data_IF_680175469311
#
_entry.id   IF_680175469311
#
_cell.length_a   1.000
_cell.length_b   1.000
_cell.length_c   1.000
_cell.angle_alpha   90.00
_cell.angle_beta   90.00
_cell.angle_gamma   90.00
#
_symmetry.space_group_name_H-M   'P 1'
#
loop_
_entity.id
_entity.type
_entity.pdbx_description
1 polymer ?
#
# COMPACT_ATOMS: atom_id res chain seq x y z
N UNK A 1 42.13 -62.78 24.01
CA UNK A 1 40.68 -62.39 23.84
C UNK A 1 40.50 -60.91 23.31
N UNK A 2 40.37 -60.46 22.63
CA UNK A 2 40.61 -59.00 21.99
C UNK A 2 39.30 -58.64 22.01
N UNK A 3 39.42 -57.16 22.79
CA UNK A 3 37.72 -56.46 22.89
C UNK A 3 37.70 -55.33 22.48
N UNK A 4 36.89 -55.08 21.14
CA UNK A 4 36.52 -54.67 20.16
C UNK A 4 36.24 -53.61 20.63
N UNK A 5 36.91 -52.05 20.16
CA UNK A 5 36.45 -50.76 19.95
C UNK A 5 35.42 -50.72 19.16
N UNK A 6 34.28 -50.24 19.96
CA UNK A 6 33.06 -49.59 18.51
C UNK A 6 33.04 -48.36 18.81
N UNK A 7 33.10 -47.94 17.46
CA UNK A 7 33.19 -46.15 17.34
C UNK A 7 31.91 -45.84 16.34
N UNK A 8 31.37 -44.97 16.82
CA UNK A 8 29.82 -44.54 17.11
C UNK A 8 30.58 -43.18 16.05
N UNK A 9 30.03 -43.31 14.66
CA UNK A 9 29.84 -42.85 13.82
C UNK A 9 28.61 -41.32 14.12
N UNK A 10 28.62 -40.63 14.54
CA UNK A 10 27.81 -39.21 14.29
C UNK A 10 27.24 -38.62 13.08
N UNK A 11 26.62 -39.16 12.21
CA UNK A 11 25.78 -38.62 11.04
C UNK A 11 24.91 -37.17 11.16
N UNK A 12 25.27 -36.29 11.08
CA UNK A 12 25.35 -35.06 11.75
C UNK A 12 24.23 -34.91 10.10
N UNK A 13 22.85 -34.92 10.12
CA UNK A 13 22.21 -34.46 9.37
C UNK A 13 22.09 -33.03 8.93
N UNK A 14 22.18 -32.62 7.98
CA UNK A 14 22.11 -31.09 7.91
C UNK A 14 20.85 -31.04 7.29
N UNK A 15 19.83 -30.32 8.05
CA UNK A 15 19.03 -30.00 7.70
C UNK A 15 19.15 -28.47 6.88
N UNK A 16 18.72 -28.30 5.73
CA UNK A 16 18.50 -26.97 5.07
C UNK A 16 17.42 -26.45 5.44
N UNK A 17 17.50 -25.52 6.39
CA UNK A 17 17.13 -24.21 6.64
C UNK A 17 17.22 -23.60 4.98
N UNK A 18 16.41 -23.50 4.30
CA UNK A 18 16.31 -22.56 3.08
C UNK A 18 16.23 -21.26 3.46
N UNK A 19 17.15 -20.65 3.49
CA UNK A 19 17.09 -19.39 3.66
C UNK A 19 16.60 -18.37 2.60
N UNK A 20 15.81 -18.01 3.18
CA UNK A 20 15.73 -16.51 1.92
C UNK A 20 16.41 -16.06 1.19
N UNK A 21 17.33 -16.66 -0.13
CA UNK A 21 17.97 -15.61 -0.66
C UNK A 21 17.88 -13.98 -0.63
N UNK A 22 18.95 -13.80 -0.08
CA UNK A 22 18.81 -11.87 0.15
C UNK A 22 18.87 -11.84 -1.41
N UNK A 23 17.96 -10.72 -2.02
CA UNK A 23 18.30 -10.13 -3.38
C UNK A 23 19.44 -9.65 -3.54
N UNK A 24 20.07 -9.79 -5.41
CA UNK A 24 21.09 -8.96 -5.59
C UNK A 24 20.77 -6.91 -5.05
N UNK A 25 21.85 -6.42 -5.26
CA UNK A 25 21.57 -5.18 -5.89
C UNK A 25 20.69 -4.55 -7.02
N UNK A 26 21.22 -5.39 -8.03
CA UNK A 26 20.39 -5.39 -9.15
C UNK A 26 18.73 -5.74 -9.03
N UNK A 27 18.37 -6.96 -8.34
CA UNK A 27 17.32 -7.51 -8.38
C UNK A 27 16.27 -6.50 -7.01
N UNK A 28 17.18 -5.98 -5.86
CA UNK A 28 16.73 -5.13 -4.84
C UNK A 28 15.97 -3.74 -5.89
N UNK A 29 16.82 -2.70 -6.78
CA UNK A 29 16.92 -2.11 -7.42
C UNK A 29 15.92 -2.26 -8.53
N UNK A 30 15.29 -3.27 -9.44
CA UNK A 30 14.07 -3.43 -9.89
C UNK A 30 13.10 -4.04 -9.43
N UNK A 31 12.75 -4.44 -7.59
CA UNK A 31 11.93 -4.69 -6.94
C UNK A 31 11.36 -3.48 -6.46
N UNK A 32 11.97 -2.28 -5.99
CA UNK A 32 11.85 -0.67 -6.10
C UNK A 32 11.45 0.22 -7.09
N UNK A 33 11.73 -0.25 -8.45
CA UNK A 33 11.14 0.38 -9.46
C UNK A 33 9.79 -0.18 -9.95
N UNK A 34 10.11 -1.45 -9.83
CA UNK A 34 8.56 -2.54 -10.13
C UNK A 34 7.45 -1.53 -8.94
N UNK A 35 7.83 -1.76 -7.49
CA UNK A 35 6.84 -1.24 -6.89
C UNK A 35 6.53 0.59 -7.12
N UNK A 36 7.56 1.04 -6.88
CA UNK A 36 7.05 2.77 -7.30
C UNK A 36 6.01 2.99 -8.81
N UNK A 37 6.48 2.17 -9.76
CA UNK A 37 5.68 1.51 -11.02
C UNK A 37 4.12 1.45 -10.47
N UNK A 38 4.26 0.81 -10.42
CA UNK A 38 2.85 -0.13 -8.98
C UNK A 38 2.54 0.58 -9.09
N UNK A 39 2.94 1.66 -7.92
CA UNK A 39 1.93 2.50 -6.93
C UNK A 39 1.50 4.04 -7.73
N UNK A 40 1.94 4.09 -8.99
CA UNK A 40 1.91 5.26 -9.58
C UNK A 40 0.61 4.81 -10.65
N UNK A 41 -0.12 3.57 -10.35
CA UNK A 41 -1.08 2.67 -11.27
C UNK A 41 -0.21 2.43 -12.81
N UNK A 42 1.11 2.41 -12.71
CA UNK A 42 1.29 1.59 -14.02
C UNK A 42 2.00 0.04 -14.43
N UNK A 43 0.63 -0.42 -14.03
CA UNK A 43 0.91 -2.11 -13.73
C UNK A 43 1.70 -2.67 -14.44
N UNK A 44 1.28 -2.42 -16.58
CA UNK A 44 2.10 -3.13 -17.05
C UNK A 44 3.58 -2.53 -16.99
N UNK A 45 3.67 -1.25 -17.18
CA UNK A 45 5.41 -1.18 -16.92
C UNK A 45 6.22 -1.50 -15.54
N UNK A 46 5.21 -1.75 -14.41
CA UNK A 46 5.69 -2.43 -13.51
C UNK A 46 6.51 -4.11 -13.35
N UNK A 47 4.98 -4.53 -14.62
CA UNK A 47 5.82 -5.93 -14.62
C UNK A 47 7.00 -7.18 -15.18
N UNK A 48 8.11 -6.24 -16.00
CA UNK A 48 9.35 -6.37 -16.35
C UNK A 48 10.35 -6.15 -15.10
N UNK A 49 9.97 -4.88 -14.32
CA UNK A 49 10.69 -5.08 -12.67
C UNK A 49 10.20 -5.96 -11.85
N UNK A 50 9.23 -5.94 -11.55
CA UNK A 50 8.53 -6.99 -10.28
C UNK A 50 8.75 -8.34 -10.59
N UNK A 51 9.30 -9.15 -11.96
CA UNK A 51 9.30 -10.20 -12.44
C UNK A 51 10.73 -10.31 -12.40
N UNK A 52 11.96 -9.65 -11.81
CA UNK A 52 12.90 -10.16 -12.13
C UNK A 52 13.58 -10.05 -10.37
N UNK A 53 12.79 -9.64 -9.56
CA UNK A 53 12.32 -9.74 -7.79
C UNK A 53 11.90 -10.95 -7.58
N UNK A 54 10.99 -11.35 -8.14
CA UNK A 54 9.93 -12.27 -8.09
C UNK A 54 10.28 -13.47 -8.37
N UNK A 55 11.31 -13.94 -9.71
CA UNK A 55 11.89 -14.97 -9.77
C UNK A 55 13.44 -15.74 -9.09
N UNK A 56 13.72 -14.74 -8.59
CA UNK A 56 14.69 -14.55 -7.22
C UNK A 56 13.73 -14.83 -6.16
N UNK A 57 12.71 -15.18 -5.66
CA UNK A 57 12.15 -15.33 -4.76
C UNK A 57 11.78 -14.82 -3.67
N UNK A 58 11.71 -13.71 -3.67
CA UNK A 58 11.33 -12.45 -3.05
C UNK A 58 9.70 -12.35 -2.95
N UNK A 59 9.21 -13.12 -1.98
CA UNK A 59 7.70 -13.01 -1.46
C UNK A 59 6.63 -12.08 -2.39
N UNK A 60 7.21 -10.69 -1.51
CA UNK A 60 6.77 -9.53 -1.97
C UNK A 60 6.57 -9.28 -3.16
N UNK A 61 7.28 -9.16 -4.03
CA UNK A 61 7.52 -9.14 -5.16
C UNK A 61 6.44 -10.46 -6.04
N UNK A 62 6.55 -11.12 -5.42
CA UNK A 62 5.47 -11.99 -6.03
C UNK A 62 3.74 -11.92 -6.06
N UNK A 63 3.50 -11.34 -4.91
CA UNK A 63 2.75 -10.88 -4.24
C UNK A 63 1.98 -9.57 -5.54
N UNK A 64 2.90 -8.75 -5.66
CA UNK A 64 2.72 -7.02 -6.07
C UNK A 64 2.59 -7.59 -8.18
N UNK A 65 3.74 -8.87 -8.49
CA UNK A 65 3.41 -9.24 -10.13
C UNK A 65 2.40 -10.15 -10.41
N UNK A 66 1.24 -10.93 -9.44
CA UNK A 66 0.38 -11.47 -9.73
C UNK A 66 -0.54 -10.40 -9.71
N UNK A 67 -0.57 -9.34 -8.23
CA UNK A 67 -1.47 -7.96 -8.90
C UNK A 67 -1.46 -7.17 -9.97
N UNK A 68 -0.28 -6.71 -10.61
CA UNK A 68 0.38 -6.32 -11.52
C UNK A 68 -0.57 -7.25 -13.02
N UNK A 69 -0.09 -8.07 -13.08
CA UNK A 69 -0.93 -9.19 -14.17
C UNK A 69 -2.44 -9.37 -13.73
N UNK A 70 -3.00 -9.36 -12.98
CA UNK A 70 -4.34 -9.35 -12.93
C UNK A 70 -4.83 -7.73 -12.84
N UNK A 71 -4.89 -6.96 -12.61
CA UNK A 71 -5.23 -5.89 -12.85
C UNK A 71 -4.97 -4.85 -14.43
N UNK A 72 -3.79 -5.85 -15.42
CA UNK A 72 -3.62 -5.60 -16.65
C UNK A 72 -4.63 -6.24 -17.52
N UNK A 73 -5.03 -7.61 -16.68
CA UNK A 73 -6.37 -8.42 -17.43
C UNK A 73 -7.55 -8.34 -17.19
N UNK A 74 -7.68 -7.82 -16.27
CA UNK A 74 -8.88 -7.12 -15.41
C UNK A 74 -9.45 -8.73 -15.12
N UNK A 75 -8.69 -9.45 -15.16
CA UNK A 75 -9.41 -10.88 -14.09
C UNK A 75 -7.85 -11.85 -13.69
N UNK A 76 -8.39 -12.86 -13.11
CA UNK A 76 -7.29 -13.68 -12.10
C UNK A 76 -6.78 -14.60 -13.56
N UNK A 77 -5.51 -14.18 -14.29
CA UNK A 77 -5.03 -15.22 -15.20
C UNK A 77 -4.30 -16.47 -14.37
N UNK A 78 -3.88 -17.61 -15.33
CA UNK A 78 -3.26 -18.73 -14.75
C UNK A 78 -1.68 -18.21 -14.48
N UNK A 79 -0.92 -17.48 -14.84
CA UNK A 79 -0.06 -16.35 -14.59
C UNK A 79 0.00 -15.87 -13.24
N UNK A 80 -0.72 -15.01 -13.04
CA UNK A 80 -0.92 -14.09 -12.16
C UNK A 80 -1.40 -15.19 -10.79
N UNK A 81 -2.46 -16.10 -10.87
CA UNK A 81 -2.12 -17.21 -10.03
C UNK A 81 -0.74 -18.04 -9.70
N UNK A 82 0.06 -18.31 -10.87
CA UNK A 82 1.18 -18.64 -10.41
C UNK A 82 1.86 -17.74 -9.27
N UNK A 83 2.07 -16.87 -9.30
CA UNK A 83 2.73 -15.76 -8.19
C UNK A 83 1.96 -15.66 -7.19
N UNK A 84 0.66 -15.60 -7.21
CA UNK A 84 -0.09 -15.99 -5.94
C UNK A 84 0.42 -17.19 -5.52
N UNK A 85 0.32 -18.06 -5.65
CA UNK A 85 0.65 -19.40 -5.43
C UNK A 85 1.64 -19.28 -4.24
N UNK A 86 2.99 -19.15 -5.03
CA UNK A 86 4.28 -18.93 -4.80
C UNK A 86 4.78 -18.03 -3.84
N UNK A 87 3.66 -16.42 -3.30
CA UNK A 87 4.12 -16.00 -2.58
C UNK A 87 3.36 -16.57 -1.17
N UNK A 88 2.04 -17.25 -1.65
CA UNK A 88 1.23 -18.00 -0.45
C UNK A 88 2.29 -19.33 0.09
N UNK A 89 3.08 -19.78 -0.83
CA UNK A 89 4.09 -21.21 -0.39
C UNK A 89 4.96 -20.05 0.73
N UNK A 90 5.14 -19.08 0.21
CA UNK A 90 6.08 -18.60 1.97
C UNK A 90 5.21 -17.71 2.63
N UNK A 91 3.87 -18.23 3.20
CA UNK A 91 3.03 -17.40 4.23
C UNK A 91 2.48 -15.84 3.52
N UNK A 92 2.42 -15.83 2.57
CA UNK A 92 2.02 -14.29 1.95
C UNK A 92 0.06 -14.64 2.41
N UNK A 93 -0.70 -14.28 3.42
CA UNK A 93 -1.82 -13.92 3.77
C UNK A 93 -2.73 -13.20 3.03
N UNK A 94 -1.94 -12.26 2.37
CA UNK A 94 -2.61 -11.76 1.08
C UNK A 94 -2.77 -12.08 -0.37
N UNK A 95 -1.72 -13.28 -0.53
CA UNK A 95 -1.88 -13.90 -1.66
C UNK A 95 -2.50 -15.00 -1.18
N UNK A 96 -2.53 -15.69 -0.48
CA UNK A 96 -4.02 -16.84 0.31
C UNK A 96 -5.08 -16.22 0.13
N UNK A 97 -5.43 -14.78 0.73
CA UNK A 97 -6.74 -14.05 0.81
C UNK A 97 -7.40 -13.98 -0.88
N UNK A 98 -6.51 -13.38 -1.81
CA UNK A 98 -7.12 -13.43 -3.31
C UNK A 98 -7.11 -14.86 -4.16
N UNK A 99 -6.02 -15.59 -3.22
CA UNK A 99 -6.76 -17.32 -3.95
C UNK A 99 -7.52 -18.17 -3.12
N UNK A 100 -8.54 -17.54 -1.97
CA UNK A 100 -9.88 -18.08 -1.10
C UNK A 100 -11.28 -17.04 -1.66
N UNK A 101 -10.77 -16.09 -2.59
CA UNK A 101 -12.01 -15.74 -3.29
C UNK A 101 -12.39 -16.02 -4.91
N UNK A 102 -13.66 -16.19 -4.58
CA UNK A 102 -14.62 -17.09 -6.03
C UNK A 102 -13.95 -16.51 -7.40
N UNK A 103 -13.07 -15.88 -7.84
CA UNK A 103 -12.59 -15.11 -9.18
C UNK A 103 -11.94 -15.71 -9.86
N UNK A 104 -11.66 -17.22 -8.84
CA UNK A 104 -10.38 -18.16 -9.42
C UNK A 104 -11.14 -18.75 -10.26
N UNK A 105 -12.47 -19.06 -10.06
CA UNK A 105 -13.35 -19.64 -11.43
C UNK A 105 -12.80 -19.73 -12.37
N UNK A 106 -12.29 -19.12 -13.16
CA UNK A 106 -11.99 -18.83 -14.78
C UNK A 106 -11.19 -20.05 -15.45
N UNK A 107 -10.13 -20.12 -14.23
CA UNK A 107 -8.36 -21.18 -14.45
C UNK A 107 -9.88 -22.95 -14.28
N UNK A 108 -10.40 -22.85 -13.60
CA UNK A 108 -11.07 -23.76 -12.96
C UNK A 108 -12.30 -24.17 -14.31
N UNK A 109 -13.19 -23.15 -14.35
CA UNK A 109 -13.75 -23.21 -15.75
C UNK A 109 -13.19 -23.79 -16.90
N UNK A 110 -11.60 -23.46 -17.23
CA UNK A 110 -10.74 -23.99 -18.38
C UNK A 110 -10.62 -25.20 -18.25
N UNK A 111 -10.31 -25.59 -16.89
CA UNK A 111 -9.54 -26.55 -16.73
C UNK A 111 -7.79 -26.67 -17.26
N UNK A 112 -7.67 -25.46 -16.84
CA UNK A 112 -6.03 -24.91 -16.78
C UNK A 112 -5.33 -24.74 -15.34
N UNK A 113 -5.73 -24.61 -14.63
CA UNK A 113 -5.37 -24.16 -13.58
C UNK A 113 -3.82 -24.97 -13.02
N UNK A 114 -2.85 -23.99 -12.79
CA UNK A 114 -1.72 -23.91 -11.89
C UNK A 114 -1.39 -25.64 -11.69
N UNK A 115 -0.48 -26.23 -11.88
CA UNK A 115 -0.11 -27.74 -11.33
C UNK A 115 -0.05 -27.44 -9.59
N UNK A 116 -0.93 -28.27 -8.79
CA UNK A 116 -0.83 -27.70 -7.94
C UNK A 116 -1.72 -27.30 -6.96
N UNK A 117 -2.49 -26.39 -7.80
CA UNK A 117 -3.66 -25.03 -7.22
C UNK A 117 -4.58 -26.38 -6.13
N UNK A 118 -4.64 -25.31 -5.19
CA UNK A 118 -5.29 -26.13 -4.14
C UNK A 118 -6.97 -25.69 -4.32
N UNK A 119 -7.77 -25.96 -3.67
CA UNK A 119 -9.39 -25.46 -4.00
C UNK A 119 -9.75 -23.96 -2.92
N UNK A 120 -10.37 -23.17 -2.89
CA UNK A 120 -10.83 -21.81 -2.42
C UNK A 120 -11.07 -21.83 -1.08
N UNK A 121 -11.62 -23.43 -1.01
CA UNK A 121 -12.03 -23.48 0.82
C UNK A 121 -10.20 -23.77 1.30
N UNK A 122 -9.78 -24.53 0.75
CA UNK A 122 -8.29 -25.13 1.38
C UNK A 122 -6.96 -23.47 1.27
N UNK A 123 -7.35 -22.89 0.50
CA UNK A 123 -6.59 -21.59 1.11
C UNK A 123 -7.10 -20.68 1.90
N UNK A 124 -8.35 -20.79 1.67
CA UNK A 124 -8.89 -20.32 3.24
C UNK A 124 -8.64 -20.91 4.82
N UNK A 125 -8.72 -22.26 4.40
CA UNK A 125 -8.37 -23.12 5.83
C UNK A 125 -6.75 -22.81 5.45
N UNK A 126 -5.65 -22.55 4.79
CA UNK A 126 -3.87 -22.43 5.25
C UNK A 126 -3.76 -20.88 5.64
N UNK A 127 -4.91 -19.67 5.36
CA UNK A 127 -4.54 -18.38 5.24
C UNK A 127 -5.35 -18.18 6.96
N UNK A 128 -6.27 -18.99 7.51
CA UNK A 128 -6.90 -19.10 8.98
C UNK A 128 -5.32 -19.85 9.82
N UNK A 129 -4.77 -20.79 9.18
CA UNK A 129 -3.45 -21.70 10.24
C UNK A 129 -2.07 -20.71 10.10
N UNK A 130 -2.39 -19.96 8.96
CA UNK A 130 -1.21 -19.10 8.82
C UNK A 130 -1.20 -17.68 9.65
N UNK A 131 -2.37 -16.70 9.51
CA UNK A 131 -2.90 -15.92 10.31
C UNK A 131 -2.99 -15.30 11.65
N UNK A 132 -3.86 -16.84 11.91
CA UNK A 132 -4.09 -16.86 13.23
C UNK A 132 -3.66 -17.25 14.57
N UNK A 133 -2.31 -17.48 14.11
CA UNK A 133 -2.05 -17.78 15.22
C UNK A 133 -0.32 -16.58 15.44
N UNK A 134 -0.41 -15.74 14.39
CA UNK A 134 0.08 -14.33 14.19
C UNK A 134 -0.78 -13.45 15.14
N UNK A 135 -2.21 -13.35 14.77
CA UNK A 135 -3.26 -12.36 15.39
C UNK A 135 -3.03 -12.87 16.72
N UNK A 136 -3.06 -14.04 17.36
CA UNK A 136 -3.04 -14.68 18.77
C UNK A 136 -2.23 -13.51 19.80
N UNK A 137 -1.03 -13.65 18.75
CA UNK A 137 0.38 -12.89 19.31
C UNK A 137 0.43 -11.62 19.42
N UNK A 138 -0.09 -10.83 18.91
CA UNK A 138 -0.94 -9.60 18.78
C UNK A 138 -0.43 -8.96 17.34
N UNK A 139 -0.43 -9.81 16.45
CA UNK A 139 0.44 -8.85 15.13
C UNK A 139 -0.95 -8.61 14.26
N UNK A 140 -1.27 -6.96 14.36
CA UNK A 140 -2.10 -6.31 14.07
C UNK A 140 -2.62 -6.53 12.55
N UNK A 141 -1.49 -7.05 11.53
CA UNK A 141 -1.80 -7.15 10.58
C UNK A 141 -2.47 -7.69 10.11
N UNK A 142 -2.25 -9.23 10.61
CA UNK A 142 -2.72 -10.37 10.63
C UNK A 142 -4.30 -10.08 11.28
N UNK A 143 -4.18 -9.82 12.16
CA UNK A 143 -5.58 -9.59 12.72
C UNK A 143 -6.67 -8.85 11.74
N UNK A 144 -5.83 -7.66 11.36
CA UNK A 144 -6.69 -7.28 10.06
C UNK A 144 -7.36 -7.90 9.16
N UNK A 145 -6.50 -8.81 8.47
CA UNK A 145 -6.38 -10.01 7.92
C UNK A 145 -7.34 -11.02 7.90
N UNK A 146 -7.64 -11.42 9.11
CA UNK A 146 -8.81 -12.64 9.92
C UNK A 146 -9.89 -11.64 9.48
N UNK A 147 -9.74 -10.30 9.65
CA UNK A 147 -11.13 -9.25 9.54
C UNK A 147 -11.41 -9.57 8.42
N UNK A 148 -10.97 -9.33 7.25
CA UNK A 148 -11.31 -9.41 5.99
C UNK A 148 -11.58 -10.48 5.43
N UNK A 149 -11.08 -11.72 6.01
CA UNK A 149 -11.59 -13.18 5.75
C UNK A 149 -12.93 -13.62 6.65
N UNK A 150 -13.16 -13.20 7.57
CA UNK A 150 -14.41 -13.83 8.36
C UNK A 150 -15.35 -12.84 8.56
N UNK A 151 -15.29 -11.31 8.36
CA UNK A 151 -16.15 -10.54 8.17
C UNK A 151 -16.56 -9.94 9.96
N UNK A 152 -15.61 -10.64 11.07
CA UNK A 152 -15.84 -10.50 12.17
C UNK A 152 -14.76 -8.95 12.64
N UNK A 153 -15.91 -8.26 13.67
CA UNK A 153 -15.03 -7.00 13.54
C UNK A 153 -14.64 -6.98 15.02
N UNK A 154 -14.60 -8.23 15.70
CA UNK A 154 -13.47 -7.86 16.95
C UNK A 154 -11.99 -8.55 16.75
N UNK A 155 -12.03 -8.68 15.60
CA UNK A 155 -10.68 -9.10 15.09
C UNK A 155 -10.00 -7.68 14.39
N UNK A 156 -11.16 -6.90 14.03
CA UNK A 156 -10.34 -5.55 13.11
C UNK A 156 -9.98 -4.29 14.65
N UNK A 157 -10.96 -4.73 15.83
CA UNK A 157 -11.23 -3.91 17.15
C UNK A 157 -9.87 -4.20 17.64
N UNK A 158 -9.49 -5.46 17.54
CA UNK A 158 -7.71 -5.98 18.51
C UNK A 158 -7.00 -5.64 17.01
N UNK A 159 -6.75 -5.47 15.99
CA UNK A 159 -5.91 -5.15 15.36
C UNK A 159 -5.46 -3.10 15.37
N UNK A 160 -7.08 -3.05 15.62
CA UNK A 160 -6.40 -1.02 16.06
C UNK A 160 -5.91 -1.08 17.47
N UNK A 161 -6.80 -1.28 17.98
CA UNK A 161 -6.12 -1.68 19.94
C UNK A 161 -4.61 -2.02 19.84
N UNK A 162 -3.98 -3.05 18.49
CA UNK A 162 -2.71 -3.66 18.72
C UNK A 162 -1.41 -1.88 18.01
N UNK A 163 -2.19 -1.11 17.70
CA UNK A 163 -1.93 -0.25 17.19
C UNK A 163 -1.61 -0.13 15.21
N UNK A 164 -2.38 -1.06 14.79
CA UNK A 164 -1.97 -1.27 13.12
C UNK A 164 -2.78 0.08 12.44
N UNK A 165 -2.22 0.96 12.51
CA UNK A 165 -2.62 2.19 11.42
C UNK A 165 -3.72 2.18 10.97
N UNK A 166 -3.53 1.14 9.66
CA UNK A 166 -4.20 0.98 8.50
C UNK A 166 -5.61 0.50 9.07
N UNK A 167 -5.31 -0.97 10.35
CA UNK A 167 -7.04 -0.92 10.99
C UNK A 167 -7.52 -0.14 11.79
N UNK A 168 -6.71 0.76 12.51
CA UNK A 168 -7.07 1.92 12.57
C UNK A 168 -8.05 3.08 11.76
N UNK A 169 -8.11 3.57 10.93
CA UNK A 169 -8.47 3.88 9.89
C UNK A 169 -9.51 3.40 9.10
N UNK A 170 -9.38 1.60 8.75
CA UNK A 170 -10.14 1.12 8.27
C UNK A 170 -11.79 0.60 9.60
N UNK A 171 -11.26 0.66 10.64
CA UNK A 171 -12.35 0.85 11.91
C UNK A 171 -12.60 1.87 12.12
N UNK A 172 -12.09 3.01 11.58
CA UNK A 172 -12.91 4.35 11.95
C UNK A 172 -14.22 4.00 10.56
N UNK A 173 -13.69 3.83 9.55
CA UNK A 173 -14.66 3.66 8.16
C UNK A 173 -15.61 2.55 8.34
N UNK A 174 -15.65 1.27 9.37
CA UNK A 174 -16.17 0.82 9.58
C UNK A 174 -17.24 1.56 10.42
N UNK A 175 -17.09 1.81 11.08
CA UNK A 175 -17.94 3.14 12.21
C UNK A 175 -18.68 4.09 11.33
N UNK A 176 -18.31 4.71 10.49
CA UNK A 176 -18.80 5.73 9.42
C UNK A 176 -20.12 4.79 8.43
N UNK A 177 -19.75 3.80 8.15
CA UNK A 177 -20.58 2.85 7.62
C UNK A 177 -21.85 1.85 8.38
N UNK A 178 -21.95 2.63 9.82
CA UNK A 178 -22.57 2.09 11.07
C UNK A 178 -22.55 0.85 11.61
N UNK A 179 -21.87 -0.22 11.34
CA UNK A 179 -20.88 -0.75 12.24
C UNK A 179 -20.73 -0.36 13.84
N UNK A 180 -20.55 -1.64 14.54
CA UNK A 180 -20.53 -1.70 16.08
C UNK A 180 -22.22 -0.77 16.57
N UNK A 181 -21.77 -1.30 17.88
CA UNK A 181 -23.15 -0.45 19.03
C UNK A 181 -22.59 1.02 19.87
N UNK A 182 -23.22 1.81 19.49
CA UNK A 182 -22.55 3.07 20.27
C UNK A 182 -23.66 3.83 21.03
N UNK A 183 -23.78 3.56 22.27
CA UNK A 183 -24.82 4.28 23.21
C UNK A 183 -23.91 5.06 24.18
N UNK A 184 -24.02 6.59 23.78
CA UNK A 184 -25.00 7.11 23.70
C UNK A 184 -24.41 7.44 21.86
N UNK A 185 -25.43 7.94 20.79
CA UNK A 185 -25.07 7.42 19.63
C UNK A 185 -23.76 8.77 19.52
N UNK A 186 -23.59 9.90 20.12
CA UNK A 186 -22.38 11.07 19.59
C UNK A 186 -21.12 9.74 20.01
N UNK A 187 -21.23 8.94 20.82
CA UNK A 187 -19.43 8.10 21.14
C UNK A 187 -19.18 7.65 19.54
N UNK A 188 -19.88 7.62 18.76
CA UNK A 188 -19.23 6.76 17.28
C UNK A 188 -18.65 8.03 16.90
N UNK A 189 -19.01 9.26 16.45
CA UNK A 189 -18.22 10.64 16.38
C UNK A 189 -16.68 10.58 17.02
N UNK A 190 -16.67 10.71 18.27
CA UNK A 190 -15.81 10.45 19.10
C UNK A 190 -14.76 9.01 18.92
N UNK A 191 -15.33 8.10 18.93
CA UNK A 191 -14.32 7.20 18.51
C UNK A 191 -13.77 7.14 17.24
N UNK A 192 -14.91 7.93 15.81
CA UNK A 192 -13.77 7.51 14.81
C UNK A 192 -13.03 8.53 14.34
N UNK A 193 -13.18 10.11 15.36
CA UNK A 193 -12.55 11.18 15.45
C UNK A 193 -10.98 10.65 15.71
N UNK A 194 -10.91 9.52 17.03
CA UNK A 194 -9.69 9.08 18.33
C UNK A 194 -8.91 8.04 16.98
N UNK A 195 -9.56 7.27 16.46
CA UNK A 195 -9.39 6.23 15.69
C UNK A 195 -8.39 6.79 14.38
N UNK A 196 -8.47 7.64 13.42
CA UNK A 196 -7.99 9.02 12.49
C UNK A 196 -7.34 9.08 13.18
N UNK A 197 -7.05 10.21 14.64
CA UNK A 197 -5.94 10.80 15.11
C UNK A 197 -4.75 9.51 15.18
N UNK A 198 -5.33 8.44 15.78
CA UNK A 198 -3.81 7.56 16.02
C UNK A 198 -3.63 6.84 14.78
N UNK A 199 -4.42 6.69 13.85
CA UNK A 199 -3.96 6.00 12.23
C UNK A 199 -2.82 7.00 12.05
N UNK A 200 -3.19 8.53 12.01
CA UNK A 200 -2.32 9.73 11.36
C UNK A 200 -1.12 9.90 12.29
N UNK A 201 -1.09 9.41 13.39
CA UNK A 201 -0.04 9.11 14.71
C UNK A 201 0.84 8.25 14.32
N UNK A 202 0.18 7.38 13.29
CA UNK A 202 0.76 6.06 13.15
C UNK A 202 1.64 5.86 11.51
N UNK A 203 1.87 7.49 11.06
CA UNK A 203 2.19 7.89 9.36
C UNK A 203 0.95 7.34 8.17
N UNK A 204 0.32 6.78 8.63
CA UNK A 204 -0.58 6.11 7.64
C UNK A 204 -1.26 7.14 6.47
N UNK A 205 -1.05 7.13 6.04
CA UNK A 205 -1.35 8.32 4.54
C UNK A 205 -2.87 8.32 4.44
N UNK A 206 -3.31 7.63 4.42
CA UNK A 206 -5.45 7.67 3.94
C UNK A 206 -6.19 8.22 5.95
N UNK A 207 -5.25 7.83 6.84
CA UNK A 207 -5.39 7.94 7.81
C UNK A 207 -5.14 9.39 8.52
N UNK A 208 -3.76 10.29 7.42
CA UNK A 208 -3.77 11.41 8.29
C UNK A 208 -4.52 12.13 7.44
N UNK A 209 -5.17 12.08 6.08
CA UNK A 209 -5.70 12.71 4.91
C UNK A 209 -7.34 12.92 5.49
N UNK A 210 -7.80 11.71 6.11
CA UNK A 210 -9.36 11.87 6.93
C UNK A 210 -9.04 12.65 8.10
N UNK A 211 -8.07 12.74 9.34
CA UNK A 211 -7.88 13.04 10.11
C UNK A 211 -7.81 14.88 10.42
N UNK A 212 -6.96 14.79 8.87
CA UNK A 212 -6.75 16.36 8.20
C UNK A 212 -7.85 17.10 8.14
N UNK A 213 -9.22 16.65 7.16
CA UNK A 213 -10.47 16.96 7.02
C UNK A 213 -11.53 17.15 8.35
N UNK A 214 -11.19 16.19 9.74
CA UNK A 214 -11.71 16.74 10.73
C UNK A 214 -11.06 18.24 11.23
N UNK A 215 -10.06 18.18 11.33
CA UNK A 215 -9.34 19.31 11.66
C UNK A 215 -9.80 20.54 10.77
N UNK A 216 -9.70 20.54 9.94
CA UNK A 216 -10.88 21.94 8.85
C UNK A 216 -11.24 21.64 9.66
N UNK A 217 -12.81 20.79 9.58
CA UNK A 217 -14.08 21.01 10.16
C UNK A 217 -13.91 22.03 11.51
N UNK A 218 -12.84 21.61 12.38
CA UNK A 218 -12.83 21.96 13.61
C UNK A 218 -12.44 23.44 13.89
N UNK A 219 -11.92 24.40 12.55
CA UNK A 219 -11.15 25.12 12.86
C UNK A 219 -9.52 25.47 12.82
N UNK A 220 -9.15 24.27 13.11
CA UNK A 220 -7.52 24.07 13.20
C UNK A 220 -6.90 24.19 11.81
N UNK A 221 -6.51 25.10 11.31
CA UNK A 221 -6.27 24.95 10.12
C UNK A 221 -4.66 24.95 10.22
N UNK A 222 -3.90 25.09 11.24
CA UNK A 222 -2.31 24.92 11.60
C UNK A 222 -2.03 23.72 11.58
N UNK A 223 -2.91 23.02 12.29
CA UNK A 223 -2.85 21.43 12.48
C UNK A 223 -3.09 20.49 11.44
N UNK A 224 -3.57 21.41 10.15
CA UNK A 224 -4.67 20.33 8.92
C UNK A 224 -3.31 21.09 7.76
N UNK A 225 -2.84 22.17 7.85
CA UNK A 225 -1.73 22.31 7.14
C UNK A 225 -0.47 21.49 7.13
N UNK A 226 -0.20 21.15 8.60
CA UNK A 226 1.45 20.61 8.94
C UNK A 226 1.05 18.58 8.17
N UNK A 227 -0.27 18.53 7.92
CA UNK A 227 -0.24 17.42 7.74
C UNK A 227 -0.73 17.31 6.23
N UNK A 228 -1.26 18.07 5.62
CA UNK A 228 -1.18 18.37 4.27
C UNK A 228 0.13 18.17 3.72
N UNK A 229 1.18 19.05 5.12
CA UNK A 229 2.83 19.27 4.48
C UNK A 229 3.30 17.57 4.47
N UNK A 230 3.02 16.59 5.28
CA UNK A 230 3.61 15.51 5.80
C UNK A 230 2.87 14.23 5.06
N UNK A 231 1.88 14.90 4.38
CA UNK A 231 1.54 13.78 3.52
C UNK A 231 2.44 13.70 2.21
N UNK A 232 1.86 15.10 1.71
CA UNK A 232 2.32 15.82 0.21
C UNK A 232 4.55 15.11 0.59
N UNK A 233 4.77 14.89 1.84
CA UNK A 233 6.73 14.68 1.81
C UNK A 233 6.67 12.87 1.63
N UNK A 234 5.84 12.54 1.59
CA UNK A 234 5.32 11.15 1.79
C UNK A 234 5.61 10.17 0.68
N UNK A 235 5.31 11.59 -0.33
CA UNK A 235 4.75 11.43 -1.90
C UNK A 235 3.23 10.53 -2.25
N UNK A 236 2.52 11.47 -1.34
CA UNK A 236 1.41 11.31 -2.09
C UNK A 236 0.38 12.18 -2.99
N UNK A 237 0.04 12.01 -4.26
CA UNK A 237 0.04 12.74 -5.11
C UNK A 237 -0.83 14.06 -4.81
N UNK A 238 -1.83 13.37 -4.52
CA UNK A 238 -3.36 14.49 -4.09
C UNK A 238 -2.76 15.11 -2.90
N UNK A 239 -2.40 14.68 -2.16
CA UNK A 239 -1.19 15.80 -0.83
C UNK A 239 -0.35 16.84 -2.18
N UNK A 240 0.75 16.45 -2.43
CA UNK A 240 1.50 17.33 -3.52
C UNK A 240 0.65 18.26 -4.21
N UNK A 241 -0.34 17.57 -5.12
CA UNK A 241 -1.19 18.68 -6.06
C UNK A 241 -1.99 19.60 -5.01
N UNK A 242 -2.78 18.78 -4.16
CA UNK A 242 -3.58 20.23 -3.35
C UNK A 242 -2.22 20.94 -2.30
N UNK A 243 -1.37 20.86 -2.06
CA UNK A 243 -0.36 21.69 -1.30
C UNK A 243 0.04 22.73 -2.69
N UNK A 244 0.52 22.34 -3.94
CA UNK A 244 1.02 23.24 -4.76
C UNK A 244 0.10 24.13 -4.87
N UNK A 245 -1.07 23.65 -5.29
CA UNK A 245 -2.52 24.90 -5.65
C UNK A 245 -2.60 25.38 -4.57
N UNK A 246 -2.82 25.55 -3.28
CA UNK A 246 -2.57 26.27 -1.90
C UNK A 246 -1.43 26.93 -2.19
N UNK A 247 -0.30 26.87 -2.83
CA UNK A 247 0.63 27.75 -2.16
C UNK A 247 0.81 28.65 -3.61
N UNK A 248 0.15 27.94 -4.76
CA UNK A 248 -0.54 28.82 -6.12
C UNK A 248 -1.68 30.00 -5.79
N UNK A 249 -2.39 29.68 -4.45
CA UNK A 249 -3.81 30.44 -4.71
C UNK A 249 -4.59 30.06 -5.55
N UNK A 250 -4.64 28.78 -5.77
CA UNK A 250 -5.43 28.21 -6.63
C UNK A 250 -6.36 26.80 -6.36
N UNK A 251 -7.27 27.00 -5.14
CA UNK A 251 -7.81 27.79 -4.22
C UNK A 251 -6.94 27.85 -3.11
N UNK A 252 -6.75 28.71 -2.07
CA UNK A 252 -5.69 28.78 -1.09
C UNK A 252 -7.02 28.32 0.42
N UNK A 253 -8.14 27.43 0.59
CA UNK A 253 -8.81 26.86 1.88
C UNK A 253 -7.76 27.25 2.95
N UNK A 254 -6.27 27.08 2.93
CA UNK A 254 -5.54 26.72 3.83
C UNK A 254 -4.94 27.78 4.47
N UNK A 255 -4.94 28.79 3.80
CA UNK A 255 -4.18 29.96 4.25
C UNK A 255 -2.29 29.90 4.33
N UNK A 256 -2.02 28.91 3.02
CA UNK A 256 -1.09 28.95 2.79
C UNK A 256 -0.29 30.63 2.30
N UNK A 257 1.19 30.84 2.74
CA UNK A 257 1.82 31.99 1.96
C UNK A 257 1.74 31.99 0.70
N UNK A 258 1.67 32.73 0.03
CA UNK A 258 1.46 32.72 -2.05
C UNK A 258 3.21 32.31 -2.02
N UNK A 259 3.08 31.12 -2.89
CA UNK A 259 4.71 30.30 -3.45
C UNK A 259 4.57 30.24 -4.84
N UNK A 260 4.39 30.40 -5.53
CA UNK A 260 4.29 30.34 -6.68
C UNK A 260 5.02 28.91 -7.53
N UNK A 261 6.43 29.48 -7.17
CA UNK A 261 7.38 28.92 -7.26
C UNK A 261 7.43 27.25 -7.21
N UNK A 262 7.32 27.37 -5.96
CA UNK A 262 7.17 26.26 -5.17
C UNK A 262 5.96 25.30 -5.76
N UNK A 263 4.59 26.10 -5.93
CA UNK A 263 3.39 25.44 -6.31
C UNK A 263 3.43 24.90 -6.96
N UNK A 264 3.76 26.04 -8.30
CA UNK A 264 4.17 25.56 -9.61
C UNK A 264 4.85 24.01 -9.47
N UNK A 265 5.99 23.64 -9.04
CA UNK A 265 6.99 22.79 -9.00
C UNK A 265 6.24 21.77 -8.98
N UNK A 266 5.61 21.67 -7.27
CA UNK A 266 4.49 20.52 -6.77
C UNK A 266 4.07 19.59 -8.05
N UNK A 267 3.59 21.09 -8.45
CA UNK A 267 1.69 20.36 -9.12
C UNK A 267 3.12 19.71 -10.34
N UNK A 268 3.56 20.40 -10.99
CA UNK A 268 4.69 19.73 -12.54
C UNK A 268 5.16 18.27 -12.23
N UNK A 269 5.55 18.06 -10.80
CA UNK A 269 5.60 16.30 -10.63
C UNK A 269 4.65 15.54 -10.82
N UNK A 270 3.38 15.72 -10.82
CA UNK A 270 2.05 14.88 -11.03
C UNK A 270 2.24 14.58 -12.58
N UNK A 271 2.70 15.87 -13.72
CA UNK A 271 2.66 14.82 -14.88
C UNK A 271 3.55 13.87 -15.23
N UNK A 272 4.29 13.32 -14.75
CA UNK A 272 4.68 11.60 -14.81
C UNK A 272 3.95 11.00 -14.19
N UNK A 273 2.89 11.16 -13.45
CA UNK A 273 2.09 10.14 -13.10
C UNK A 273 0.81 9.77 -14.77
N UNK A 274 1.12 9.25 -15.70
CA UNK A 274 0.42 8.83 -17.26
C UNK A 274 -0.07 7.42 -16.82
N UNK A 275 0.30 6.54 -15.91
CA UNK A 275 -0.49 5.43 -15.57
C UNK A 275 -2.35 5.40 -15.36
N UNK A 276 -2.78 6.54 -15.70
CA UNK A 276 -4.53 6.68 -14.65
C UNK A 276 -4.59 7.52 -13.64
N UNK A 277 -5.82 7.94 -13.16
CA UNK A 277 -5.99 8.47 -11.79
C UNK A 277 -6.30 9.49 -11.73
N UNK A 278 -5.86 10.16 -12.78
CA UNK A 278 -6.27 11.53 -13.13
C UNK A 278 -5.55 12.82 -12.55
N UNK A 279 -4.56 12.53 -11.95
CA UNK A 279 -3.27 13.53 -11.29
C UNK A 279 -2.47 14.33 -12.41
N UNK A 280 -2.16 13.55 -13.66
CA UNK A 280 -1.53 14.04 -14.55
C UNK A 280 -2.70 15.29 -15.58
N UNK A 281 -3.83 14.25 -15.86
CA UNK A 281 -4.89 15.71 -16.24
C UNK A 281 -5.13 17.07 -15.54
N UNK A 282 -5.47 16.57 -13.93
CA UNK A 282 -5.64 17.07 -13.11
C UNK A 282 -4.23 18.87 -13.25
N UNK A 283 -3.22 18.62 -13.21
CA UNK A 283 -1.88 19.33 -13.32
C UNK A 283 -1.80 19.72 -15.22
N UNK A 284 -2.31 19.00 -15.73
CA UNK A 284 -2.61 19.72 -17.08
C UNK A 284 -3.21 20.92 -17.25
N UNK A 285 -4.58 20.52 -16.56
CA UNK A 285 -5.20 22.03 -16.37
C UNK A 285 -4.95 22.90 -15.58
N UNK A 286 -4.18 23.02 -14.64
CA UNK A 286 -4.10 24.02 -13.44
C UNK A 286 -2.80 24.71 -13.49
N UNK A 287 -1.57 24.07 -14.47
CA UNK A 287 -0.49 24.61 -14.76
C UNK A 287 -0.46 25.88 -15.47
N UNK A 288 -1.35 25.36 -16.50
CA UNK A 288 -1.70 27.15 -17.50
C UNK A 288 -2.02 28.44 -16.20
N UNK A 289 -3.07 27.66 -15.54
CA UNK A 289 -3.18 28.75 -14.94
C UNK A 289 -2.17 29.85 -13.81
N UNK A 290 -1.71 28.60 -12.89
CA UNK A 290 -0.46 29.36 -12.27
C UNK A 290 0.48 30.13 -13.03
N UNK A 291 0.94 29.51 -14.32
CA UNK A 291 2.03 30.08 -15.36
C UNK A 291 1.40 31.56 -15.78
N UNK A 292 0.36 31.36 -16.20
CA UNK A 292 -0.10 32.66 -16.29
C UNK A 292 0.09 34.09 -15.22
N UNK A 293 0.78 33.34 -14.11
CA UNK A 293 0.66 34.80 -12.84
C UNK A 293 2.60 34.88 -12.71
N UNK A 294 3.09 34.00 -13.63
CA UNK A 294 4.75 34.23 -13.33
C UNK A 294 5.54 34.41 -14.13
N UNK A 295 6.73 34.62 -14.27
CA UNK A 295 7.32 35.27 -15.07
C UNK A 295 8.33 33.66 -15.64
N UNK A 296 8.63 34.00 -16.69
CA UNK A 296 9.74 32.48 -17.37
C UNK A 296 10.92 32.39 -16.46
N UNK A 297 11.16 33.23 -15.61
CA UNK A 297 12.48 32.87 -14.30
C UNK A 297 12.12 32.03 -13.32
N UNK A 298 11.16 32.57 -12.84
CA UNK A 298 9.56 32.05 -12.07
C UNK A 298 10.09 30.40 -12.54
N UNK A 299 9.19 30.22 -13.61
CA UNK A 299 8.91 28.76 -14.25
C UNK A 299 10.38 27.81 -14.59
N UNK A 300 11.58 28.65 -14.64
CA UNK A 300 12.48 27.78 -14.49
C UNK A 300 13.07 27.68 -13.10
N UNK A 301 12.98 28.66 -12.18
CA UNK A 301 13.08 28.04 -10.32
C UNK A 301 12.46 27.16 -10.36
N UNK A 302 10.96 26.85 -10.69
CA UNK A 302 9.95 25.57 -10.32
C UNK A 302 10.47 24.53 -10.76
N UNK A 303 10.75 24.30 -12.27
CA UNK A 303 11.41 22.91 -12.81
C UNK A 303 12.67 22.81 -11.88
N UNK A 304 13.43 23.90 -11.41
CA UNK A 304 14.60 23.23 -10.60
C UNK A 304 14.46 23.08 -9.38
N UNK A 305 13.34 23.37 -8.79
CA UNK A 305 12.21 23.05 -7.71
C UNK A 305 12.20 21.64 -7.37
N UNK A 306 11.14 21.38 -8.47
CA UNK A 306 10.78 20.10 -8.84
C UNK A 306 11.58 19.36 -8.93
N UNK A 307 12.61 19.47 -9.60
CA UNK A 307 13.57 18.22 -9.90
C UNK A 307 14.50 17.73 -8.37
N UNK A 308 15.02 18.92 -7.80
CA UNK A 308 15.45 18.44 -5.86
C UNK A 308 14.29 18.16 -5.35
N UNK A 309 13.24 18.26 -5.22
CA UNK A 309 12.16 17.83 -4.72
C UNK A 309 11.92 16.68 -4.95
N UNK A 310 12.10 15.87 -5.86
CA UNK A 310 12.44 14.72 -7.07
C UNK A 310 13.33 13.67 -6.29
N UNK A 311 14.78 14.50 -6.40
CA UNK A 311 15.62 13.60 -5.60
C UNK A 311 16.24 13.79 -3.93
N UNK A 312 14.90 14.33 -3.31
CA UNK A 312 15.25 14.53 -2.12
C UNK A 312 14.01 13.57 -0.91
N UNK A 313 12.88 13.87 -1.89
CA UNK A 313 11.47 12.43 -1.14
C UNK A 313 10.98 11.43 -2.07
N UNK A 314 9.98 10.55 -1.36
CA UNK A 314 9.92 9.15 -1.60
C UNK A 314 9.48 9.32 -3.42
N UNK A 315 9.17 8.76 -4.00
CA UNK A 315 8.40 8.59 -5.54
C UNK A 315 6.67 8.95 -5.22
N UNK A 316 6.39 9.88 -6.36
CA UNK A 316 4.83 9.95 -5.91
C UNK A 316 4.09 8.46 -6.31
N UNK A 317 2.79 8.28 -5.38
CA UNK A 317 2.19 7.31 -5.11
C UNK A 317 0.88 7.46 -4.73
N UNK A 318 -0.46 6.92 -5.23
CA UNK A 318 -1.81 6.93 -5.15
C UNK A 318 -1.94 6.03 -3.98
N UNK A 319 -1.28 5.79 -3.13
CA UNK A 319 -1.10 4.85 -2.18
C UNK A 319 -2.00 3.86 -2.27
N UNK A 320 -1.83 2.68 -3.36
CA UNK A 320 -2.80 2.02 -3.74
C UNK A 320 -3.28 0.66 -2.46
N UNK A 321 -4.39 0.15 -2.16
CA UNK A 321 -4.30 -0.26 -1.13
C UNK A 321 -4.12 -1.64 -1.68
N UNK A 322 -3.23 -2.29 -1.10
CA UNK A 322 -2.55 -3.62 -1.01
C UNK A 322 -3.57 -4.64 -1.29
N UNK A 323 -5.04 -5.13 -0.63
CA UNK A 323 -6.08 -5.34 -0.95
C UNK A 323 -7.27 -4.34 -2.25
N UNK A 324 -6.66 -4.03 -3.39
CA UNK A 324 -7.54 -3.38 -3.98
C UNK A 324 -8.66 -4.20 -4.68
N UNK A 325 -9.36 -3.02 -5.37
CA UNK A 325 -10.45 -3.96 -6.73
C UNK A 325 -10.16 -4.31 -7.80
#
# INVERSE_FOLDING_TARGET
MIKKLAFFLCTTLLTSVATATQLTPEQQIAKERGMTLYNQYKAISAEPYLKIAAEAGDRESQYFLGEALRLNNRYMTTEAQKWYIAAAEQGDYYAMFRLSDTDTDLCNAMKNCPPGSRSDEDWTRLLWETAEPLAEKGDGEAMMIMYNSTGDLEWLEKSAAAGYAKAQWLLANRYKERHGFFFPPWKRSEQIEELLRKSSEGNFVNGMGEYMGILQEKGDLAAARALLIKIAEAGDEGAIGTYGAYLAHTPNTLDFPLDLVKGYGLISLLLELDGGGGAKEYAEDILPEIAAKMTPEQIEQAKTFAQEWKATHPPLSYFPEKLGF
#
